data_IF_569368701644
#
_entry.id   IF_569368701644
#
_cell.length_a   1.000
_cell.length_b   1.000
_cell.length_c   1.000
_cell.angle_alpha   90.00
_cell.angle_beta   90.00
_cell.angle_gamma   90.00
#
_symmetry.space_group_name_H-M   'P 1'
#
loop_
_entity.id
_entity.type
_entity.pdbx_description
1 polymer ?
#
# COMPACT_ATOMS: atom_id res chain seq x y z
N UNK A 1 -22.50 50.69 -11.70
CA UNK A 1 -21.48 50.03 -10.36
C UNK A 1 -21.67 48.36 -10.55
N UNK A 2 -23.21 47.87 -10.58
CA UNK A 2 -23.43 46.40 -10.60
C UNK A 2 -22.45 45.35 -11.35
N UNK A 3 -22.06 45.59 -13.05
CA UNK A 3 -21.45 45.28 -13.74
C UNK A 3 -19.72 45.40 -13.41
N UNK A 4 -19.47 46.02 -13.14
CA UNK A 4 -18.47 46.01 -12.54
C UNK A 4 -17.97 45.50 -11.59
N UNK A 5 -18.41 45.25 -10.04
CA UNK A 5 -17.92 44.28 -9.25
C UNK A 5 -18.64 43.00 -10.46
N UNK A 6 -19.24 42.70 -10.52
CA UNK A 6 -19.69 41.46 -11.07
C UNK A 6 -18.42 40.90 -12.21
N UNK A 7 -17.80 41.58 -12.88
CA UNK A 7 -16.32 41.33 -13.73
C UNK A 7 -15.37 41.42 -12.99
N UNK A 8 -15.13 41.55 -11.80
CA UNK A 8 -14.23 41.65 -10.74
C UNK A 8 -14.44 40.08 -9.74
N UNK A 9 -15.29 39.96 -9.54
CA UNK A 9 -15.43 39.01 -9.01
C UNK A 9 -15.32 37.42 -9.98
N UNK A 10 -16.05 37.64 -11.43
CA UNK A 10 -15.40 36.69 -12.14
C UNK A 10 -13.82 36.68 -12.50
N UNK A 11 -13.07 37.88 -12.31
CA UNK A 11 -11.54 37.49 -12.60
C UNK A 11 -10.81 37.34 -11.49
N UNK A 12 -11.31 36.98 -10.40
CA UNK A 12 -10.37 36.51 -9.19
C UNK A 12 -10.58 34.73 -9.21
N UNK A 13 -11.79 34.67 -10.25
CA UNK A 13 -12.11 32.82 -10.02
C UNK A 13 -11.28 32.34 -11.42
N UNK A 14 -10.56 33.31 -11.98
CA UNK A 14 -9.53 32.21 -12.98
C UNK A 14 -8.37 32.83 -12.95
N UNK A 15 -7.39 32.95 -11.85
CA UNK A 15 -6.08 32.80 -10.93
C UNK A 15 -5.91 31.86 -10.43
N UNK A 16 -6.54 30.74 -10.35
CA UNK A 16 -6.19 29.36 -9.55
C UNK A 16 -5.56 28.19 -10.65
N UNK A 17 -4.48 29.34 -11.28
CA UNK A 17 -3.56 28.27 -12.00
C UNK A 17 -2.39 27.80 -10.95
N UNK A 18 -2.91 26.17 -10.68
CA UNK A 18 -2.31 25.06 -10.06
C UNK A 18 -1.03 25.23 -10.25
N UNK A 19 0.65 25.86 -9.57
CA UNK A 19 1.74 25.51 -9.80
C UNK A 19 1.94 23.90 -10.30
N UNK A 20 2.24 23.77 -11.02
CA UNK A 20 2.85 22.52 -11.39
C UNK A 20 3.64 22.01 -10.06
N UNK A 21 3.82 20.74 -9.35
CA UNK A 21 4.67 21.06 -8.91
C UNK A 21 5.89 19.86 -9.26
N UNK A 22 7.03 20.35 -9.26
CA UNK A 22 8.04 19.62 -9.90
C UNK A 22 8.94 18.95 -8.79
N UNK A 23 9.28 17.68 -9.10
CA UNK A 23 9.68 17.18 -8.00
C UNK A 23 11.34 16.78 -8.62
N UNK A 24 12.52 16.94 -8.45
CA UNK A 24 13.83 16.72 -8.52
C UNK A 24 14.40 15.28 -8.11
N UNK A 25 14.24 14.85 -7.28
CA UNK A 25 14.33 13.55 -6.48
C UNK A 25 13.13 12.60 -5.79
N UNK A 26 13.34 11.74 -5.62
CA UNK A 26 12.35 10.77 -4.81
C UNK A 26 11.93 10.87 -3.49
N UNK A 27 13.38 11.63 -2.79
CA UNK A 27 12.77 12.24 -1.51
C UNK A 27 12.39 13.62 -1.55
N UNK A 28 12.35 14.14 -2.43
CA UNK A 28 11.30 15.58 -2.40
C UNK A 28 9.66 14.89 -2.47
N UNK A 29 9.27 13.83 -3.39
CA UNK A 29 8.43 13.53 -3.73
C UNK A 29 7.77 12.73 -2.16
N UNK A 30 8.69 11.59 -1.43
CA UNK A 30 8.53 11.45 -0.58
C UNK A 30 8.66 12.08 1.01
N UNK A 31 8.85 12.99 0.85
CA UNK A 31 8.42 14.11 2.07
C UNK A 31 7.51 14.97 1.86
N UNK A 32 7.11 15.10 0.54
CA UNK A 32 5.53 16.13 0.41
C UNK A 32 4.57 15.08 0.38
N UNK A 33 4.33 13.92 -0.20
CA UNK A 33 3.75 12.96 0.15
C UNK A 33 3.30 12.81 1.87
N UNK A 34 4.90 12.89 2.58
CA UNK A 34 4.46 12.05 4.06
C UNK A 34 3.39 13.58 4.91
N UNK A 35 3.41 14.67 4.13
CA UNK A 35 2.72 15.82 4.72
C UNK A 35 1.09 15.54 5.01
N UNK A 36 0.68 14.49 4.17
CA UNK A 36 -0.81 14.08 3.99
C UNK A 36 -1.00 12.53 4.46
N UNK A 37 0.00 12.01 4.20
CA UNK A 37 -0.07 10.66 4.54
C UNK A 37 -0.30 9.91 5.72
N UNK A 38 -1.12 9.44 6.64
CA UNK A 38 -1.09 8.79 7.76
C UNK A 38 -0.51 7.40 7.95
N UNK A 39 0.38 7.99 8.94
CA UNK A 39 1.61 6.75 9.19
C UNK A 39 0.90 6.09 10.25
N UNK A 40 1.12 4.49 9.94
CA UNK A 40 0.69 3.87 11.68
C UNK A 40 2.28 3.30 11.75
N UNK A 41 2.33 2.84 13.46
CA UNK A 41 3.68 1.77 14.13
C UNK A 41 3.61 1.21 13.55
N UNK A 42 5.13 0.43 14.11
CA UNK A 42 5.33 -0.98 13.81
C UNK A 42 3.51 -2.13 15.12
N UNK A 43 4.08 -0.82 16.08
CA UNK A 43 3.62 -1.30 17.69
C UNK A 43 1.77 -1.17 17.37
N UNK A 44 1.16 0.02 16.69
CA UNK A 44 -0.24 0.06 16.70
C UNK A 44 -0.79 -0.95 15.42
N UNK A 45 0.17 -1.22 14.43
CA UNK A 45 -0.38 -2.72 13.29
C UNK A 45 -0.78 -3.83 14.19
N UNK A 46 1.07 -4.28 15.30
CA UNK A 46 0.77 -4.98 15.91
C UNK A 46 -0.65 -5.11 16.98
N UNK A 47 -0.75 -3.63 17.84
CA UNK A 47 -1.67 -4.21 18.43
C UNK A 47 -3.25 -4.19 17.90
N UNK A 48 -3.32 -3.55 16.37
CA UNK A 48 -4.63 -4.46 15.03
C UNK A 48 -4.41 -5.44 15.27
N UNK A 49 -3.65 -6.13 15.13
CA UNK A 49 -3.42 -7.33 14.48
C UNK A 49 -4.12 -8.55 15.66
N UNK A 50 -3.86 -8.23 17.19
CA UNK A 50 -4.26 -8.43 18.12
C UNK A 50 -5.38 -8.24 18.80
N UNK A 51 -6.14 -7.29 18.21
CA UNK A 51 -7.38 -6.50 18.60
C UNK A 51 -8.77 -7.79 18.21
N UNK A 52 -8.39 -8.54 18.25
CA UNK A 52 -9.67 -9.62 18.07
C UNK A 52 -10.38 -9.74 17.10
N UNK A 53 -10.50 -8.31 16.10
CA UNK A 53 -10.71 -8.67 15.11
C UNK A 53 -11.91 -7.71 15.01
N UNK A 54 -12.22 -6.58 15.89
CA UNK A 54 -12.93 -5.53 16.11
C UNK A 54 -13.08 -4.33 14.70
N UNK A 55 -11.55 -4.27 13.84
CA UNK A 55 -11.19 -3.70 13.05
C UNK A 55 -11.29 -4.09 12.25
N UNK A 56 -11.72 -3.45 10.77
CA UNK A 56 -11.62 -3.82 9.55
C UNK A 56 -10.53 -3.15 8.84
N UNK A 57 -9.62 -4.28 8.41
CA UNK A 57 -8.19 -3.31 7.71
C UNK A 57 -7.83 -4.48 6.85
N UNK A 58 -7.31 -3.95 5.72
CA UNK A 58 -6.62 -4.68 4.76
C UNK A 58 -5.28 -4.02 4.71
N UNK A 59 -3.82 -4.89 5.25
CA UNK A 59 -2.95 -5.05 5.04
C UNK A 59 -2.17 -5.34 3.47
N UNK A 60 -1.47 -4.56 2.82
CA UNK A 60 -1.02 -4.44 1.59
C UNK A 60 0.43 -4.29 1.75
N UNK A 61 1.47 -5.69 1.16
CA UNK A 61 2.80 -4.86 1.20
C UNK A 61 2.83 -4.80 -0.58
N UNK A 62 3.42 -3.56 -0.77
CA UNK A 62 3.59 -3.21 -2.26
C UNK A 62 5.07 -3.33 -2.63
N UNK A 63 6.19 -4.14 -2.29
CA UNK A 63 7.41 -4.85 -2.41
C UNK A 63 6.93 -5.73 -3.91
N UNK A 64 8.18 -5.70 -4.60
CA UNK A 64 8.22 -6.99 -5.04
C UNK A 64 7.95 -8.71 -4.96
N UNK A 65 7.11 -9.35 -5.54
CA UNK A 65 6.67 -10.33 -5.16
C UNK A 65 8.01 -11.20 -4.59
N UNK A 66 9.12 -11.37 -5.46
CA UNK A 66 10.02 -11.83 -5.13
C UNK A 66 10.39 -11.48 -3.16
N UNK A 67 10.60 -10.42 -2.73
CA UNK A 67 10.91 -9.47 -1.44
C UNK A 67 9.73 -10.59 -0.56
N UNK A 68 8.39 -10.55 -1.42
CA UNK A 68 7.35 -10.81 -0.45
C UNK A 68 7.46 -12.19 0.23
N UNK A 69 7.57 -12.92 -0.79
CA UNK A 69 8.15 -15.05 -0.84
C UNK A 69 9.06 -14.97 0.14
N UNK A 70 10.12 -14.55 0.56
CA UNK A 70 10.75 -15.28 1.65
C UNK A 70 10.68 -14.32 2.81
N UNK A 71 9.81 -13.03 2.99
CA UNK A 71 9.42 -12.63 4.62
C UNK A 71 8.28 -11.74 4.12
N UNK A 72 7.33 -11.99 4.67
CA UNK A 72 5.76 -10.95 4.80
C UNK A 72 4.91 -10.92 6.31
N UNK A 73 4.51 -9.68 6.39
CA UNK A 73 3.68 -9.51 7.50
C UNK A 73 2.83 -10.46 7.77
N UNK A 74 1.72 -11.44 8.89
CA UNK A 74 1.19 -12.11 8.42
C UNK A 74 -0.14 -11.55 8.11
N UNK A 75 -0.54 -11.99 7.07
CA UNK A 75 -2.04 -11.72 6.41
C UNK A 75 -2.29 -10.44 5.77
N UNK A 76 -0.62 -9.77 5.22
CA UNK A 76 -0.70 -9.22 4.32
C UNK A 76 -0.89 -9.48 2.56
N UNK A 77 -1.77 -9.27 1.89
CA UNK A 77 -1.54 -9.46 0.32
C UNK A 77 -0.50 -8.25 -0.52
N UNK A 78 0.36 -9.11 -1.08
CA UNK A 78 1.17 -8.73 -2.16
C UNK A 78 0.56 -8.06 -3.33
N UNK A 79 0.46 -7.07 -3.27
CA UNK A 79 0.40 -5.94 -4.68
C UNK A 79 1.03 -5.03 -5.03
N UNK A 80 2.34 -5.35 -5.77
CA UNK A 80 3.52 -4.38 -6.21
C UNK A 80 3.32 -3.07 -6.70
N UNK A 81 4.23 -2.40 -6.00
CA UNK A 81 4.14 -0.81 -6.12
C UNK A 81 3.68 -0.19 -7.72
N UNK A 82 3.93 -1.49 -8.81
CA UNK A 82 3.71 -0.79 -10.02
C UNK A 82 2.60 -1.21 -10.78
N UNK A 83 1.62 -2.05 -10.03
CA UNK A 83 0.72 -2.53 -10.21
C UNK A 83 -0.79 -1.84 -9.69
N UNK A 84 -0.41 -1.59 -8.38
CA UNK A 84 -1.31 -1.10 -7.26
C UNK A 84 -2.81 -0.55 -7.59
N UNK A 85 -2.44 0.62 -8.59
CA UNK A 85 -3.64 1.65 -9.04
C UNK A 85 -4.75 1.46 -9.87
N UNK A 86 -3.86 -0.36 -10.59
CA UNK A 86 -4.79 -0.95 -11.23
C UNK A 86 -5.58 -2.22 -10.77
N UNK A 87 -4.94 -2.99 -9.89
CA UNK A 87 -5.30 -4.11 -9.10
C UNK A 87 -6.32 -3.81 -7.92
N UNK A 88 -6.21 -2.45 -7.16
CA UNK A 88 -6.64 -2.15 -5.56
C UNK A 88 -8.51 -2.36 -6.22
N UNK A 89 -8.61 -1.78 -7.13
CA UNK A 89 -10.26 -1.28 -7.64
C UNK A 89 -10.87 -2.44 -8.64
N UNK A 90 -9.91 -3.89 -8.98
CA UNK A 90 -10.55 -4.72 -10.00
C UNK A 90 -11.13 -6.08 -9.17
N UNK A 91 -12.17 -6.33 -8.84
CA UNK A 91 -12.78 -7.27 -8.25
C UNK A 91 -12.78 -8.82 -8.73
N UNK A 92 -11.92 -8.59 -9.86
CA UNK A 92 -11.75 -10.09 -9.87
C UNK A 92 -9.91 -10.37 -10.11
N UNK A 93 -9.09 -9.24 -9.57
CA UNK A 93 -7.77 -9.66 -8.75
C UNK A 93 -8.32 -10.03 -7.43
N UNK A 94 -9.22 -9.37 -6.40
CA UNK A 94 -9.72 -9.66 -5.09
C UNK A 94 -9.86 -11.21 -4.87
N UNK A 95 -11.04 -11.67 -5.57
CA UNK A 95 -11.62 -13.00 -5.86
C UNK A 95 -10.29 -13.67 -6.46
N UNK A 96 -9.49 -13.43 -7.29
CA UNK A 96 -8.22 -14.33 -7.18
C UNK A 96 -7.72 -14.43 -5.86
N UNK A 97 -7.57 -13.63 -4.97
CA UNK A 97 -6.58 -13.39 -3.76
C UNK A 97 -7.41 -14.31 -2.75
N UNK A 98 -8.72 -14.32 -2.97
CA UNK A 98 -9.62 -15.38 -2.23
C UNK A 98 -9.99 -14.14 -1.50
N UNK A 99 -9.88 -12.96 -1.35
CA UNK A 99 -10.47 -12.33 -0.49
C UNK A 99 -11.44 -10.83 -1.13
N UNK A 100 -12.11 -10.31 -0.14
CA UNK A 100 -13.32 -9.50 -0.80
C UNK A 100 -11.94 -7.72 -1.41
N UNK A 101 -13.25 -7.11 -2.18
CA UNK A 101 -12.48 -5.96 -2.54
C UNK A 101 -12.81 -4.76 -1.41
N UNK A 102 -11.35 -3.81 -1.16
CA UNK A 102 -11.55 -3.26 -0.29
C UNK A 102 -12.21 -1.97 -0.33
N UNK A 103 -13.28 -1.19 0.42
CA UNK A 103 -14.17 -0.44 0.24
C UNK A 103 -13.22 0.93 0.12
N UNK A 104 -13.76 2.12 -0.23
CA UNK A 104 -13.07 3.32 0.10
C UNK A 104 -12.83 3.76 1.50
N UNK A 105 -13.56 3.42 1.80
CA UNK A 105 -13.54 4.24 3.54
C UNK A 105 -13.01 3.18 4.70
N UNK A 106 -12.76 1.76 3.91
CA UNK A 106 -12.12 0.82 4.96
C UNK A 106 -10.64 1.33 5.26
N UNK A 107 -10.27 0.56 6.35
CA UNK A 107 -8.77 1.15 6.92
C UNK A 107 -8.21 0.03 5.99
N UNK A 108 -7.28 1.00 4.70
CA UNK A 108 -5.97 0.17 4.43
C UNK A 108 -4.27 0.43 4.58
N UNK A 109 -3.72 -0.66 4.86
CA UNK A 109 -2.49 -0.06 5.48
C UNK A 109 -1.43 -0.24 4.53
N UNK A 110 -0.36 0.13 4.11
CA UNK A 110 0.38 -0.15 2.96
C UNK A 110 2.30 -0.07 3.60
N UNK A 111 2.53 -1.40 3.22
CA UNK A 111 3.88 -1.09 3.64
C UNK A 111 5.14 -1.34 2.57
N UNK A 112 6.28 -1.46 2.52
CA UNK A 112 7.21 -1.71 1.44
C UNK A 112 8.44 -2.48 2.21
N UNK A 113 9.49 -1.92 2.11
CA UNK A 113 10.89 -2.56 2.11
C UNK A 113 11.68 -1.39 3.38
N UNK A 114 11.31 -0.56 3.45
CA UNK A 114 11.53 0.40 4.10
C UNK A 114 11.05 1.85 4.41
N UNK A 115 9.80 1.99 3.63
CA UNK A 115 8.58 3.13 4.27
C UNK A 115 8.40 3.90 2.61
N UNK A 116 8.99 4.13 2.25
CA UNK A 116 9.08 5.31 1.06
C UNK A 116 8.59 4.92 0.09
N UNK A 117 8.13 3.72 -0.63
CA UNK A 117 7.20 3.11 -1.57
C UNK A 117 5.96 3.10 -0.76
N UNK A 118 5.67 2.74 0.57
CA UNK A 118 4.47 2.46 0.86
C UNK A 118 3.95 3.73 1.31
N UNK A 119 4.48 4.96 1.46
CA UNK A 119 4.29 6.30 1.27
C UNK A 119 3.72 6.22 0.15
N UNK A 120 4.26 6.65 -1.12
CA UNK A 120 4.07 6.62 -2.04
C UNK A 120 2.26 6.13 -2.65
N UNK A 121 2.75 4.79 -2.67
CA UNK A 121 1.34 4.06 -2.32
C UNK A 121 0.09 4.37 -1.84
N UNK A 122 0.47 5.24 -0.57
CA UNK A 122 -1.00 5.72 0.16
C UNK A 122 -1.69 7.15 -0.20
N UNK A 123 -0.17 7.89 -1.03
CA UNK A 123 -0.60 8.81 -1.34
C UNK A 123 -1.58 8.68 -2.96
N UNK A 124 -1.30 7.48 -3.70
CA UNK A 124 -1.76 6.94 -4.87
C UNK A 124 -3.09 6.67 -4.55
N UNK A 125 -3.43 5.93 -3.64
CA UNK A 125 -4.76 5.29 -2.79
C UNK A 125 -5.71 6.54 -2.39
N UNK A 126 -4.63 7.70 -2.18
CA UNK A 126 -5.75 8.88 -1.88
C UNK A 126 -6.13 9.59 -2.50
N UNK A 127 -5.69 9.59 -3.78
CA UNK A 127 -5.50 10.49 -5.03
C UNK A 127 -6.81 9.34 -5.79
N UNK A 128 -6.74 8.22 -5.72
CA UNK A 128 -7.78 7.27 -6.02
C UNK A 128 -9.48 7.09 -4.82
N UNK A 129 -9.17 8.22 -4.18
CA UNK A 129 -10.50 8.85 -3.19
C UNK A 129 -10.59 7.40 -2.31
N UNK A 130 -9.16 6.83 -1.93
CA UNK A 130 -9.72 5.72 -1.11
C UNK A 130 -9.33 7.06 0.03
N UNK A 131 -9.93 6.77 1.40
CA UNK A 131 -9.96 8.06 2.45
C UNK A 131 -9.14 7.41 3.79
N UNK A 132 -9.14 6.30 3.98
CA UNK A 132 -8.56 5.67 5.37
C UNK A 132 -7.45 4.73 5.45
N UNK A 133 -6.42 5.59 4.53
CA UNK A 133 -4.88 5.23 4.26
C UNK A 133 -4.01 5.13 5.05
N UNK A 134 -3.11 4.65 5.11
CA UNK A 134 -1.80 4.43 6.02
C UNK A 134 -0.28 3.80 5.67
N UNK A 135 0.46 4.27 5.81
CA UNK A 135 1.62 3.70 5.25
C UNK A 135 2.26 3.31 6.87
N UNK A 136 3.00 2.13 6.66
CA UNK A 136 3.68 1.49 7.93
C UNK A 136 4.73 2.75 8.01
N UNK A 137 5.23 2.80 9.04
CA UNK A 137 6.69 3.23 9.32
C UNK A 137 7.66 2.65 9.42
N UNK A 138 9.09 2.88 8.84
CA UNK A 138 10.46 2.29 8.53
C UNK A 138 9.85 0.67 7.68
N UNK A 139 8.53 0.67 7.18
CA UNK A 139 7.91 -0.52 6.78
C UNK A 139 8.63 -1.99 7.54
N UNK A 140 9.18 -3.19 6.28
CA UNK A 140 9.16 -4.48 6.67
C UNK A 140 10.47 -4.55 7.70
N UNK A 141 11.27 -3.26 6.85
CA UNK A 141 12.46 -3.59 7.97
C UNK A 141 12.40 -2.46 9.41
N UNK A 142 11.19 -2.65 9.60
CA UNK A 142 11.42 -1.83 11.08
C UNK A 142 10.38 -3.04 11.71
N UNK A 143 9.60 -3.66 10.69
CA UNK A 143 8.60 -4.69 11.67
C UNK A 143 9.92 -6.04 11.93
N UNK A 144 10.39 -6.05 10.81
CA UNK A 144 11.39 -7.71 11.26
C UNK A 144 12.41 -7.33 12.75
N UNK A 145 12.84 -6.47 12.49
CA UNK A 145 13.27 -5.62 14.30
C UNK A 145 13.04 -5.20 15.40
N UNK A 146 11.49 -5.15 15.09
CA UNK A 146 10.46 -4.93 16.18
C UNK A 146 9.88 -6.62 16.85
N UNK A 147 9.40 -7.24 15.73
CA UNK A 147 8.53 -8.52 15.97
C UNK A 147 9.65 -9.60 15.03
N UNK A 148 10.85 -9.89 15.50
CA UNK A 148 11.45 -10.81 14.64
C UNK A 148 10.74 -12.12 13.77
N UNK A 149 9.91 -12.69 15.30
CA UNK A 149 9.38 -14.07 15.06
C UNK A 149 8.18 -13.64 14.62
N UNK A 150 7.33 -12.86 14.40
CA UNK A 150 6.31 -12.23 13.82
C UNK A 150 6.10 -12.26 12.29
N UNK A 151 6.24 -13.35 11.46
CA UNK A 151 6.22 -13.20 10.03
C UNK A 151 6.12 -14.71 9.49
N UNK A 152 5.70 -14.33 8.21
CA UNK A 152 5.07 -15.80 7.15
C UNK A 152 6.19 -15.88 6.14
N UNK A 153 5.78 -16.73 5.02
CA UNK A 153 6.62 -17.40 3.96
C UNK A 153 5.91 -17.90 2.90
N UNK A 154 5.73 -17.59 1.54
CA UNK A 154 5.43 -17.94 1.00
C UNK A 154 6.11 -19.77 0.38
N UNK A 155 5.84 -20.63 1.17
CA UNK A 155 6.77 -21.48 0.59
C UNK A 155 6.54 -22.40 -0.50
N UNK A 156 5.74 -22.06 -1.27
CA UNK A 156 4.90 -22.73 -2.36
C UNK A 156 6.01 -22.14 -3.90
N UNK A 157 7.04 -20.89 -3.43
CA UNK A 157 7.35 -20.68 -4.45
C UNK A 157 8.72 -20.48 -3.91
N UNK A 158 9.24 -20.49 -2.69
CA UNK A 158 10.36 -20.94 -2.23
C UNK A 158 11.34 -22.00 -2.65
N UNK A 159 10.64 -23.19 -2.78
CA UNK A 159 10.76 -24.55 -3.49
C UNK A 159 10.83 -24.23 -5.34
N UNK A 160 11.81 -24.20 -5.67
CA UNK A 160 12.46 -24.31 -7.19
C UNK A 160 11.24 -25.88 -7.36
N UNK A 161 10.69 -25.88 -8.29
CA UNK A 161 10.16 -26.97 -8.43
C UNK A 161 11.34 -28.41 -8.69
N UNK A 162 10.75 -29.08 -7.50
CA UNK A 162 11.32 -30.51 -7.53
C UNK A 162 10.15 -31.16 -8.28
N UNK A 163 10.13 -31.38 -9.33
CA UNK A 163 9.50 -32.74 -9.91
C UNK A 163 10.74 -33.32 -9.80
N UNK A 164 10.77 -33.83 -8.88
CA UNK A 164 11.12 -35.43 -8.11
C UNK A 164 10.83 -36.14 -9.77
N UNK A 165 12.10 -36.74 -10.48
CA UNK A 165 12.23 -37.40 -11.23
C UNK A 165 11.55 -38.92 -10.88
N UNK A 166 10.05 -38.93 -11.74
CA UNK A 166 9.45 -40.66 -11.33
C UNK A 166 10.58 -41.47 -11.21
N UNK A 167 10.35 -42.10 -9.73
CA UNK A 167 10.89 -43.41 -9.70
C UNK A 167 9.73 -44.12 -10.20
N UNK A 168 10.03 -44.40 -11.80
CA UNK A 168 9.64 -45.96 -12.62
C UNK A 168 10.73 -47.09 -11.81
N UNK A 169 10.32 -47.34 -10.45
CA UNK A 169 10.26 -48.66 -10.00
C UNK A 169 9.55 -49.83 -10.37
N UNK A 170 9.66 -50.34 -10.87
CA UNK A 170 8.95 -51.19 -11.12
C UNK A 170 9.06 -52.55 -10.03
N UNK A 171 7.86 -53.45 -9.98
CA UNK A 171 7.54 -54.87 -9.53
C UNK A 171 6.68 -54.97 -10.46
#
# INVERSE_FOLDING_TARGET
MKNIILAIFCAILLVSCGKKHEYNTVDEMVNDAMKTVKMITAEELDALMNGGGEEVYTLIDVRQEIEHYYGFIPGSVNIARGSLEFNIGDETYWEHVGLYMPLKEEKIILYCKKGQRGILAAESLSKLGYTNVYALEGGWKKWELTYPDVFEKDLSKLGGSSSAPASSGGC
#
